data_IF_545145148296
#
_entry.id   IF_545145148296
#
_cell.length_a   1.000
_cell.length_b   1.000
_cell.length_c   1.000
_cell.angle_alpha   90.00
_cell.angle_beta   90.00
_cell.angle_gamma   90.00
#
_symmetry.space_group_name_H-M   'P 1'
#
loop_
_entity.id
_entity.type
_entity.pdbx_description
1 polymer ?
#
# COMPACT_ATOMS: atom_id res chain seq x y z
N UNK A 1 -4.40 3.59 -28.72
CA UNK A 1 -5.37 3.49 -27.61
C UNK A 1 -5.19 3.45 -26.20
N UNK A 2 -5.98 4.32 -25.73
CA UNK A 2 -6.09 4.93 -24.31
C UNK A 2 -7.19 4.41 -23.53
N UNK A 3 -7.04 3.97 -22.23
CA UNK A 3 -8.47 3.80 -21.55
C UNK A 3 -8.36 4.64 -20.21
N UNK A 4 -9.69 4.85 -19.62
CA UNK A 4 -9.64 5.11 -18.17
C UNK A 4 -10.72 4.58 -17.28
N UNK A 5 -10.24 4.35 -16.13
CA UNK A 5 -11.35 3.00 -15.26
C UNK A 5 -11.79 4.07 -14.22
N UNK A 6 -13.12 3.23 -13.57
CA UNK A 6 -13.47 3.80 -12.14
C UNK A 6 -13.99 2.75 -11.45
N UNK A 7 -13.78 2.75 -10.31
CA UNK A 7 -14.19 1.92 -8.93
C UNK A 7 -15.35 1.16 -9.17
N UNK A 8 -16.51 2.10 -9.66
CA UNK A 8 -18.17 1.26 -10.13
C UNK A 8 -17.58 0.28 -11.63
N UNK A 9 -16.51 0.36 -11.86
CA UNK A 9 -16.52 -0.43 -13.24
C UNK A 9 -16.80 0.26 -14.50
N UNK A 10 -17.37 1.41 -14.35
CA UNK A 10 -17.05 2.24 -15.90
C UNK A 10 -15.73 2.23 -16.57
N UNK A 11 -15.85 2.42 -17.90
CA UNK A 11 -14.47 2.21 -18.34
C UNK A 11 -14.89 3.59 -19.87
N UNK A 12 -14.12 4.14 -20.49
CA UNK A 12 -13.98 4.96 -21.19
C UNK A 12 -12.65 4.77 -22.31
N UNK A 13 -12.71 4.38 -23.45
CA UNK A 13 -11.42 3.85 -24.42
C UNK A 13 -11.68 4.86 -25.96
N UNK A 14 -10.53 5.53 -26.13
CA UNK A 14 -9.88 5.87 -27.16
C UNK A 14 -9.11 5.07 -27.89
N UNK A 15 -9.66 4.94 -29.06
CA UNK A 15 -8.93 4.03 -30.33
C UNK A 15 -6.94 5.31 -30.70
N UNK A 16 -7.08 6.46 -30.98
CA UNK A 16 -6.46 7.48 -30.39
C UNK A 16 -6.64 8.72 -29.62
N UNK A 17 -4.96 8.41 -28.58
CA UNK A 17 -4.98 9.40 -27.54
C UNK A 17 -3.88 10.70 -27.75
N UNK A 18 -4.05 11.83 -28.09
CA UNK A 18 -3.30 12.60 -28.72
C UNK A 18 -3.73 13.82 -27.78
N UNK A 19 -2.99 15.43 -28.18
CA UNK A 19 -3.36 16.54 -28.11
C UNK A 19 -4.75 16.99 -28.24
N UNK A 20 -6.01 16.63 -29.07
CA UNK A 20 -7.02 16.74 -29.20
C UNK A 20 -7.78 16.03 -28.56
N UNK A 21 -7.40 14.73 -27.93
CA UNK A 21 -8.03 14.12 -27.24
C UNK A 21 -7.95 14.76 -25.61
N UNK A 22 -6.66 15.39 -25.34
CA UNK A 22 -6.77 15.99 -23.99
C UNK A 22 -7.29 17.28 -24.14
N UNK A 23 -7.84 17.91 -25.51
CA UNK A 23 -8.29 19.25 -25.14
C UNK A 23 -10.23 18.95 -25.70
N UNK A 24 -10.27 17.54 -25.14
CA UNK A 24 -12.45 17.29 -25.40
C UNK A 24 -12.86 17.24 -24.61
N UNK A 25 -13.99 17.77 -24.86
CA UNK A 25 -14.95 17.94 -23.66
C UNK A 25 -15.12 16.24 -23.31
N UNK A 26 -14.86 15.85 -23.94
CA UNK A 26 -15.43 14.01 -23.83
C UNK A 26 -14.27 13.75 -22.54
N UNK A 27 -13.14 14.17 -22.65
CA UNK A 27 -12.39 13.73 -21.39
C UNK A 27 -12.72 14.48 -20.08
N UNK A 28 -12.85 15.54 -20.26
CA UNK A 28 -13.18 16.36 -19.16
C UNK A 28 -14.59 15.86 -18.61
N UNK A 29 -15.44 15.70 -19.36
CA UNK A 29 -16.93 15.12 -18.78
C UNK A 29 -16.15 13.59 -17.96
N UNK A 30 -15.37 12.88 -18.68
CA UNK A 30 -14.70 11.20 -18.30
C UNK A 30 -14.07 11.78 -16.69
N UNK A 31 -13.24 12.63 -17.12
CA UNK A 31 -12.10 12.88 -15.43
C UNK A 31 -13.13 13.73 -14.03
N UNK A 32 -14.09 14.28 -14.59
CA UNK A 32 -14.93 14.28 -13.74
C UNK A 32 -15.99 13.97 -13.11
N UNK A 33 -16.31 12.32 -14.04
CA UNK A 33 -16.93 11.36 -13.60
C UNK A 33 -16.71 11.20 -11.72
N UNK A 34 -17.95 11.17 -11.10
CA UNK A 34 -18.06 10.63 -9.69
C UNK A 34 -19.06 9.29 -9.87
N UNK A 35 -18.38 8.24 -8.95
CA UNK A 35 -19.23 6.97 -8.96
C UNK A 35 -20.36 7.49 -8.05
N UNK A 36 -21.71 7.24 -8.68
CA UNK A 36 -22.56 6.73 -6.85
C UNK A 36 -22.17 6.30 -5.91
N UNK A 37 -22.35 6.57 -4.83
CA UNK A 37 -22.06 5.29 -3.76
C UNK A 37 -23.35 5.26 -3.07
N UNK A 38 -23.47 3.85 -2.63
CA UNK A 38 -23.77 2.81 -1.92
C UNK A 38 -24.63 3.37 -0.80
N UNK A 39 -25.59 3.77 -0.26
CA UNK A 39 -26.11 4.44 1.15
C UNK A 39 -25.75 3.65 2.05
N UNK A 40 -25.36 1.76 2.08
CA UNK A 40 -25.16 1.13 2.59
C UNK A 40 -23.80 0.90 3.60
N UNK A 41 -22.64 1.02 2.74
CA UNK A 41 -21.75 0.89 2.69
C UNK A 41 -20.87 1.75 2.33
N UNK A 42 -20.91 3.47 1.95
CA UNK A 42 -20.67 4.15 1.11
C UNK A 42 -19.23 4.18 -0.13
N UNK A 43 -19.70 2.43 -0.14
CA UNK A 43 -18.61 2.32 -1.47
C UNK A 43 -19.12 2.46 -3.20
N UNK A 44 -18.91 2.77 -3.63
CA UNK A 44 -19.04 3.00 -5.21
C UNK A 44 -20.14 2.09 -5.73
N UNK A 45 -21.63 2.11 -6.20
CA UNK A 45 -22.57 1.39 -6.89
C UNK A 45 -21.65 0.76 -8.24
N UNK A 46 -21.41 -0.70 -8.17
CA UNK A 46 -20.93 -1.30 -9.50
C UNK A 46 -21.96 -1.14 -10.55
N UNK A 47 -21.75 -0.94 -11.64
CA UNK A 47 -22.15 -0.86 -13.02
C UNK A 47 -22.84 -2.80 -13.35
N UNK A 48 -23.70 -2.67 -13.99
CA UNK A 48 -24.20 -4.09 -14.24
C UNK A 48 -23.37 -4.93 -15.07
N UNK A 49 -23.80 -6.39 -14.76
CA UNK A 49 -22.75 -7.27 -15.54
C UNK A 49 -22.23 -6.80 -17.21
N UNK A 50 -23.73 -6.75 -17.63
CA UNK A 50 -23.92 -6.90 -19.25
C UNK A 50 -23.02 -5.70 -19.41
N UNK A 51 -22.51 -4.89 -19.20
CA UNK A 51 -21.58 -3.65 -19.65
C UNK A 51 -20.53 -3.91 -19.53
N UNK A 52 -19.49 -5.04 -18.86
CA UNK A 52 -18.30 -5.64 -17.90
C UNK A 52 -17.67 -6.42 -19.33
N UNK A 53 -16.63 -5.65 -19.64
CA UNK A 53 -16.00 -5.94 -21.12
C UNK A 53 -14.98 -6.73 -20.32
N UNK A 54 -13.74 -7.67 -20.71
CA UNK A 54 -12.87 -8.93 -21.26
C UNK A 54 -12.06 -8.58 -19.55
N UNK A 55 -11.91 -9.11 -18.95
CA UNK A 55 -11.06 -8.84 -17.53
C UNK A 55 -9.62 -9.13 -17.92
N UNK A 56 -9.17 -7.78 -17.03
CA UNK A 56 -7.49 -8.14 -17.48
C UNK A 56 -6.69 -8.24 -16.36
N UNK A 57 -5.27 -8.87 -15.53
CA UNK A 57 -4.33 -8.71 -14.62
C UNK A 57 -3.31 -8.00 -15.60
N UNK A 58 -2.73 -6.95 -15.16
CA UNK A 58 -1.48 -6.44 -15.56
C UNK A 58 -0.53 -6.17 -14.60
N UNK A 59 0.63 -7.03 -14.89
CA UNK A 59 1.45 -7.18 -13.79
C UNK A 59 2.54 -6.39 -14.41
N UNK A 60 3.40 -6.01 -13.49
CA UNK A 60 4.91 -5.17 -13.65
C UNK A 60 5.65 -5.81 -14.20
N UNK A 61 6.69 -6.15 -15.27
CA UNK A 61 7.58 -6.89 -15.65
C UNK A 61 8.73 -5.88 -15.91
N UNK A 62 8.95 -4.53 -15.66
CA UNK A 62 9.91 -3.81 -16.10
C UNK A 62 11.44 -3.68 -15.07
N UNK A 63 12.19 -4.70 -15.83
CA UNK A 63 13.37 -4.60 -15.22
C UNK A 63 14.51 -3.70 -14.82
N UNK A 64 14.67 -2.52 -16.51
CA UNK A 64 15.63 -1.80 -15.95
C UNK A 64 15.12 -0.52 -14.52
N UNK A 65 14.17 -0.42 -14.08
CA UNK A 65 13.86 0.04 -13.01
C UNK A 65 13.95 -0.53 -12.27
N UNK A 66 13.38 -1.38 -11.84
CA UNK A 66 13.69 -2.53 -11.01
C UNK A 66 13.96 -3.81 -11.29
N UNK A 67 14.99 -4.19 -11.14
CA UNK A 67 15.46 -6.00 -11.82
C UNK A 67 14.51 -7.43 -11.31
N UNK A 68 14.16 -6.72 -9.77
CA UNK A 68 13.00 -7.67 -9.04
C UNK A 68 11.54 -7.65 -9.75
N UNK A 69 10.88 -6.77 -10.53
CA UNK A 69 9.77 -6.89 -10.96
C UNK A 69 10.45 -7.55 -12.44
N UNK A 70 11.18 -7.54 -13.19
CA UNK A 70 11.60 -8.66 -14.39
C UNK A 70 11.84 -10.24 -13.41
N UNK A 71 12.30 -10.18 -12.61
CA UNK A 71 12.75 -11.42 -11.84
C UNK A 71 11.60 -12.41 -11.73
N UNK A 72 10.53 -11.48 -10.98
CA UNK A 72 9.17 -12.01 -10.31
C UNK A 72 8.14 -12.26 -11.00
N UNK A 73 8.00 -10.91 -11.86
CA UNK A 73 6.91 -10.49 -12.34
C UNK A 73 6.88 -11.71 -13.97
N UNK A 74 7.55 -11.42 -14.36
CA UNK A 74 7.85 -12.35 -16.11
C UNK A 74 7.61 -13.80 -16.00
N UNK A 75 8.18 -14.46 -14.53
CA UNK A 75 7.49 -15.68 -14.08
C UNK A 75 6.11 -15.78 -13.86
N UNK A 76 5.34 -14.88 -12.66
CA UNK A 76 4.04 -14.93 -12.88
C UNK A 76 3.49 -14.83 -13.39
N UNK A 77 3.73 -13.59 -15.15
CA UNK A 77 2.82 -13.52 -16.49
C UNK A 77 2.59 -14.96 -16.48
N UNK A 78 4.03 -15.89 -16.85
CA UNK A 78 3.71 -17.10 -17.25
C UNK A 78 3.29 -18.06 -16.61
N UNK A 79 3.10 -17.76 -15.46
CA UNK A 79 2.23 -19.01 -14.50
C UNK A 79 0.88 -17.95 -15.01
N UNK A 80 0.57 -17.24 -15.15
CA UNK A 80 -0.93 -16.88 -15.39
C UNK A 80 -1.36 -17.67 -16.59
N UNK A 81 -1.00 -17.04 -17.34
CA UNK A 81 -1.16 -17.65 -18.99
C UNK A 81 -1.08 -18.92 -18.93
N UNK A 82 -0.35 -20.24 -18.37
CA UNK A 82 -0.66 -21.31 -18.50
C UNK A 82 -1.59 -21.19 -17.58
N UNK A 83 -2.24 -20.62 -16.56
CA UNK A 83 -3.21 -21.17 -15.51
C UNK A 83 -4.72 -20.91 -16.41
N UNK A 84 -4.57 -19.35 -17.25
CA UNK A 84 -5.79 -19.40 -17.76
C UNK A 84 -5.97 -20.23 -19.21
N UNK A 85 -4.95 -20.43 -19.76
CA UNK A 85 -5.24 -21.66 -20.67
C UNK A 85 -5.87 -22.71 -20.32
N UNK A 86 -5.04 -23.66 -18.86
CA UNK A 86 -5.30 -24.45 -18.23
C UNK A 86 -6.88 -25.20 -17.71
N UNK A 87 -7.38 -23.65 -17.58
CA UNK A 87 -9.21 -23.11 -17.01
C UNK A 87 -9.85 -22.74 -18.31
N UNK A 88 -9.58 -22.73 -19.75
CA UNK A 88 -9.95 -22.63 -20.71
C UNK A 88 -10.77 -21.09 -21.21
N UNK A 89 -9.66 -20.38 -20.28
CA UNK A 89 -10.34 -18.50 -19.99
C UNK A 89 -9.87 -17.59 -20.72
N UNK A 90 -9.22 -18.08 -21.97
CA UNK A 90 -8.64 -17.23 -22.78
C UNK A 90 -9.46 -15.94 -23.64
N UNK A 91 -10.53 -16.39 -23.63
CA UNK A 91 -11.89 -15.37 -24.14
C UNK A 91 -12.13 -14.35 -23.21
N UNK A 92 -11.74 -14.95 -21.77
CA UNK A 92 -12.50 -13.58 -20.74
C UNK A 92 -11.36 -13.16 -20.15
N UNK A 93 -9.82 -13.92 -19.89
CA UNK A 93 -9.05 -12.84 -19.45
C UNK A 93 -7.83 -12.29 -20.26
N UNK A 94 -7.45 -11.15 -19.79
CA UNK A 94 -6.19 -10.63 -21.05
C UNK A 94 -4.95 -10.48 -19.52
N UNK A 95 -4.14 -11.53 -20.33
CA UNK A 95 -2.59 -11.27 -19.32
C UNK A 95 -1.86 -9.93 -19.93
N UNK A 96 -1.98 -8.60 -19.04
CA UNK A 96 -1.23 -7.84 -19.90
C UNK A 96 0.36 -7.61 -18.58
N UNK A 97 1.39 -7.01 -19.44
CA UNK A 97 2.39 -6.79 -19.18
C UNK A 97 3.01 -5.11 -19.03
N UNK A 98 3.13 -4.68 -17.95
CA UNK A 98 3.00 -2.84 -17.46
C UNK A 98 4.07 -2.63 -17.46
N UNK A 99 4.70 -1.33 -17.11
CA UNK A 99 5.53 -0.25 -16.60
C UNK A 99 5.35 -0.94 -14.91
N UNK A 100 6.11 0.13 -14.84
CA UNK A 100 6.68 0.07 -12.93
C UNK A 100 5.73 0.38 -12.49
N UNK A 101 5.10 -1.04 -11.38
CA UNK A 101 3.90 -0.35 -10.65
C UNK A 101 4.05 -0.70 -9.31
N UNK A 102 3.57 -0.30 -8.17
CA UNK A 102 3.85 -0.75 -6.88
C UNK A 102 5.83 -0.61 -6.10
N UNK A 103 5.81 -0.81 -5.03
CA UNK A 103 6.69 -0.57 -4.71
C UNK A 103 7.77 -2.04 -4.63
N UNK A 104 8.97 -1.36 -4.95
CA UNK A 104 10.22 -2.70 -5.13
C UNK A 104 10.40 -3.84 -4.43
N UNK A 105 10.12 -3.81 -2.86
CA UNK A 105 10.47 -4.50 -1.78
C UNK A 105 8.74 -6.13 -2.07
N UNK A 106 7.95 -5.12 -2.50
CA UNK A 106 6.67 -6.18 -2.80
C UNK A 106 6.45 -6.29 -4.02
N UNK A 107 7.26 -6.59 -4.95
CA UNK A 107 7.70 -7.36 -6.25
C UNK A 107 7.34 -8.81 -6.10
N UNK A 108 6.11 -9.70 -6.56
CA UNK A 108 5.70 -8.61 -8.29
C UNK A 108 4.17 -8.48 -7.61
N UNK A 109 4.08 -7.79 -8.18
CA UNK A 109 2.38 -6.43 -8.28
C UNK A 109 1.78 -6.71 -9.57
N UNK A 110 1.02 -6.63 -9.27
CA UNK A 110 -0.32 -7.12 -10.64
C UNK A 110 -1.75 -5.71 -10.09
N UNK A 111 -2.15 -5.20 -11.68
CA UNK A 111 -3.34 -4.66 -11.20
C UNK A 111 -4.51 -5.51 -12.10
N UNK A 112 -5.50 -5.52 -10.78
CA UNK A 112 -6.87 -6.49 -11.60
C UNK A 112 -7.87 -5.43 -12.06
N UNK A 113 -8.53 -5.71 -13.43
CA UNK A 113 -9.37 -4.95 -13.80
C UNK A 113 -10.49 -5.92 -14.14
N UNK A 114 -11.69 -5.62 -14.09
CA UNK A 114 -12.15 -3.47 -13.95
C UNK A 114 -12.05 -3.05 -12.58
N UNK A 115 -11.87 -4.19 -11.45
CA UNK A 115 -12.14 -3.85 -9.73
C UNK A 115 -10.99 -2.63 -9.97
N UNK A 116 -9.95 -2.74 -10.35
CA UNK A 116 -8.91 -1.59 -10.08
C UNK A 116 -7.98 -2.13 -9.02
N UNK A 117 -8.23 -3.27 -8.23
CA UNK A 117 -7.36 -3.88 -7.07
C UNK A 117 -5.89 -4.05 -7.77
N UNK A 118 -5.44 -3.25 -6.38
CA UNK A 118 -3.75 -3.39 -6.50
C UNK A 118 -3.64 -4.70 -5.74
N UNK A 119 -2.50 -5.84 -6.27
CA UNK A 119 -1.71 -6.44 -5.48
C UNK A 119 -0.52 -6.46 -5.58
N UNK A 120 0.49 -7.10 -4.43
CA UNK A 120 1.84 -7.42 -4.34
C UNK A 120 2.23 -8.41 -3.39
N UNK A 121 3.09 -8.81 -3.29
CA UNK A 121 3.93 -9.80 -2.69
C UNK A 121 3.50 -11.27 -3.70
N UNK A 122 3.60 -11.07 -4.84
CA UNK A 122 2.97 -12.49 -5.51
C UNK A 122 4.16 -13.25 -5.85
N UNK A 123 3.73 -14.33 -6.42
CA UNK A 123 4.30 -15.50 -6.76
C UNK A 123 3.86 -16.33 -7.72
N UNK A 124 4.45 -16.78 -8.49
CA UNK A 124 3.85 -18.02 -9.57
C UNK A 124 2.85 -18.72 -9.35
N UNK A 125 2.84 -19.35 -7.43
CA UNK A 125 1.81 -20.16 -6.80
C UNK A 125 0.56 -19.43 -7.08
N UNK A 126 0.51 -17.89 -7.05
CA UNK A 126 -0.63 -16.78 -6.72
C UNK A 126 -1.43 -17.00 -7.78
N UNK A 127 -1.31 -17.37 -8.98
CA UNK A 127 -1.48 -17.44 -10.31
C UNK A 127 -3.32 -18.11 -10.05
N UNK A 128 -3.35 -19.04 -9.55
CA UNK A 128 -5.38 -19.65 -9.66
C UNK A 128 -5.76 -18.80 -8.79
N UNK A 129 -4.98 -18.21 -7.48
CA UNK A 129 -6.29 -17.75 -6.66
C UNK A 129 -6.55 -16.29 -7.10
N UNK A 130 -5.01 -15.36 -7.71
CA UNK A 130 -5.38 -14.20 -8.42
C UNK A 130 -6.66 -14.84 -9.46
N UNK A 131 -6.99 -15.40 -10.15
CA UNK A 131 -8.01 -15.90 -10.86
C UNK A 131 -9.24 -15.99 -9.76
N UNK A 132 -9.40 -16.31 -9.30
CA UNK A 132 -10.47 -17.14 -8.16
C UNK A 132 -10.95 -15.38 -7.60
N UNK A 133 -9.80 -14.65 -7.21
CA UNK A 133 -10.35 -13.32 -6.96
C UNK A 133 -10.76 -12.12 -7.84
N UNK A 134 -10.02 -12.50 -9.05
CA UNK A 134 -10.50 -11.31 -9.92
C UNK A 134 -12.37 -12.05 -10.94
N UNK A 135 -12.54 -13.15 -10.55
CA UNK A 135 -14.17 -13.40 -10.79
C UNK A 135 -15.24 -13.20 -9.24
N UNK A 136 -14.42 -13.25 -7.99
CA UNK A 136 -15.29 -13.31 -6.73
C UNK A 136 -15.48 -11.82 -6.69
N UNK A 137 -14.74 -10.67 -6.76
CA UNK A 137 -14.84 -9.14 -6.59
C UNK A 137 -15.50 -8.73 -7.84
N UNK A 138 -15.73 -9.68 -9.17
CA UNK A 138 -16.59 -9.27 -10.24
C UNK A 138 -18.02 -8.78 -10.23
N UNK A 139 -18.38 -7.14 -10.10
CA UNK A 139 -20.12 -6.44 -9.92
C UNK A 139 -20.94 -7.84 -10.21
N UNK A 140 -20.59 -8.91 -10.36
CA UNK A 140 -21.72 -10.12 -11.39
C UNK A 140 -21.90 -11.34 -10.86
N UNK A 141 -20.88 -11.58 -9.71
CA UNK A 141 -21.60 -13.15 -9.39
C UNK A 141 -22.80 -13.42 -7.56
N UNK A 142 -23.30 -13.74 -8.11
CA UNK A 142 -24.34 -14.12 -6.84
C UNK A 142 -23.41 -15.38 -6.32
N UNK A 143 -22.97 -14.72 -4.98
CA UNK A 143 -22.37 -15.46 -4.46
C UNK A 143 -22.29 -17.29 -3.75
N UNK A 144 -23.77 -17.69 -4.63
CA UNK A 144 -23.69 -19.25 -5.24
C UNK A 144 -23.03 -19.70 -6.11
N UNK A 145 -22.49 -18.73 -7.16
CA UNK A 145 -21.89 -19.29 -8.27
C UNK A 145 -20.42 -19.75 -8.70
N UNK A 146 -20.06 -19.30 -7.42
CA UNK A 146 -18.64 -20.06 -7.46
C UNK A 146 -18.64 -21.87 -7.38
N UNK A 147 -18.77 -22.36 -8.00
CA UNK A 147 -18.87 -23.54 -7.81
C UNK A 147 -17.28 -23.69 -8.56
N UNK A 148 -16.63 -24.69 -6.89
CA UNK A 148 -15.08 -24.83 -7.12
C UNK A 148 -15.19 -26.32 -8.34
N UNK A 149 -14.40 -25.72 -9.56
CA UNK A 149 -14.16 -26.83 -10.27
C UNK A 149 -13.32 -27.78 -9.62
N UNK A 150 -14.18 -28.58 -9.26
CA UNK A 150 -13.47 -30.42 -8.85
C UNK A 150 -13.29 -30.45 -9.97
N UNK A 151 -11.69 -30.51 -10.98
CA UNK A 151 -11.18 -31.75 -11.86
C UNK A 151 -11.27 -32.68 -10.97
N UNK A 152 -12.21 -33.72 -11.97
CA UNK A 152 -12.13 -34.99 -12.13
C UNK A 152 -10.29 -35.81 -11.49
N UNK A 153 -10.18 -36.17 -10.55
CA UNK A 153 -8.97 -37.12 -10.55
C UNK A 153 -8.25 -36.89 -9.15
N UNK A 154 -7.66 -35.50 -8.59
CA UNK A 154 -6.75 -35.46 -7.96
C UNK A 154 -7.80 -35.08 -6.74
N UNK A 155 -7.67 -35.71 -5.73
CA UNK A 155 -7.67 -35.22 -4.07
C UNK A 155 -7.12 -34.29 -3.64
N UNK A 156 -7.51 -32.86 -4.06
CA UNK A 156 -7.85 -31.80 -3.30
C UNK A 156 -8.19 -32.00 -1.69
N UNK A 157 -6.97 -31.84 -0.78
CA UNK A 157 -6.99 -31.83 0.45
C UNK A 157 -8.42 -30.80 1.28
N UNK A 158 -9.20 -31.16 1.48
CA UNK A 158 -10.72 -30.31 2.07
C UNK A 158 -10.22 -29.18 3.42
N UNK A 159 -8.75 -29.63 3.63
CA UNK A 159 -8.68 -28.91 5.02
C UNK A 159 -7.74 -27.69 4.65
N UNK A 160 -7.57 -27.02 4.00
CA UNK A 160 -7.10 -26.25 3.24
C UNK A 160 -7.28 -25.09 2.82
N UNK A 161 -8.82 -24.91 3.15
CA UNK A 161 -9.50 -23.65 2.73
C UNK A 161 -10.48 -22.91 3.72
N UNK A 162 -9.10 -22.23 4.49
CA UNK A 162 -10.46 -20.69 5.05
C UNK A 162 -10.85 -20.21 4.19
N UNK A 163 -12.23 -20.20 4.53
CA UNK A 163 -13.34 -19.14 3.85
C UNK A 163 -12.45 -17.75 4.74
N UNK A 164 -11.49 -16.89 4.26
CA UNK A 164 -11.43 -15.83 4.81
C UNK A 164 -9.20 -15.68 3.79
N UNK A 165 -8.76 -16.69 3.95
CA UNK A 165 -7.14 -16.31 4.06
C UNK A 165 -7.29 -16.04 2.26
N UNK A 166 -7.96 -15.89 1.43
CA UNK A 166 -7.75 -15.45 -0.06
C UNK A 166 -6.18 -14.31 -0.39
N UNK A 167 -7.12 -13.78 -1.67
CA UNK A 167 -6.14 -13.00 -2.10
C UNK A 167 -5.89 -11.64 -1.22
N UNK A 168 -6.92 -11.10 -0.57
CA UNK A 168 -6.72 -10.25 0.71
C UNK A 168 -5.54 -10.18 1.27
N UNK A 169 -4.50 -10.74 2.02
CA UNK A 169 -3.36 -10.62 2.38
C UNK A 169 -2.21 -10.11 1.36
N UNK A 170 -2.38 -9.94 0.07
CA UNK A 170 -1.73 -9.28 -0.94
C UNK A 170 -2.78 -8.03 -1.74
N UNK A 171 -3.83 -8.00 -1.02
CA UNK A 171 -4.01 -6.62 -1.68
C UNK A 171 -3.38 -5.38 -0.65
N UNK A 172 -3.07 -4.47 -1.75
CA UNK A 172 -2.79 -3.21 -1.42
C UNK A 172 -3.56 -2.19 -1.64
N UNK A 173 -5.27 -1.86 -1.84
CA UNK A 173 -6.03 -1.06 -2.53
C UNK A 173 -6.56 -1.20 -3.55
N UNK A 174 -7.40 -0.39 -3.84
CA UNK A 174 -8.83 -0.35 -5.07
C UNK A 174 -8.28 0.95 -5.71
N UNK A 175 -7.89 1.15 -6.77
CA UNK A 175 -7.45 2.67 -6.82
C UNK A 175 -9.00 3.60 -7.41
N UNK A 176 -8.84 4.64 -6.43
CA UNK A 176 -9.97 5.62 -7.18
C UNK A 176 -10.76 5.22 -5.39
N UNK A 177 -10.66 4.36 -4.86
CA UNK A 177 -11.28 4.82 -3.31
C UNK A 177 -10.70 5.96 -2.86
N UNK A 178 -11.66 6.25 -1.15
CA UNK A 178 -10.80 6.87 -0.30
C UNK A 178 -10.24 6.06 0.62
N UNK A 179 -9.30 6.36 1.43
CA UNK A 179 -8.85 6.04 2.44
C UNK A 179 -10.07 5.22 3.24
N UNK A 180 -11.15 6.16 3.47
CA UNK A 180 -12.03 5.40 4.42
C UNK A 180 -12.88 4.26 3.98
N UNK A 181 -13.30 4.83 2.42
CA UNK A 181 -14.08 3.87 1.56
C UNK A 181 -13.33 2.36 1.27
N UNK A 182 -11.74 2.49 1.26
CA UNK A 182 -10.75 0.95 1.40
C UNK A 182 -11.11 0.58 2.80
N UNK A 183 -10.65 1.24 3.86
CA UNK A 183 -10.94 0.53 4.89
C UNK A 183 -12.39 -0.37 4.86
N UNK A 184 -13.31 0.29 4.46
CA UNK A 184 -14.76 -0.16 4.47
C UNK A 184 -14.92 -1.14 3.93
N UNK A 185 -14.53 -1.30 2.40
CA UNK A 185 -14.02 -2.61 2.20
C UNK A 185 -13.16 -3.34 2.44
N UNK A 186 -12.41 -3.51 3.34
CA UNK A 186 -11.36 -4.47 4.04
C UNK A 186 -12.19 -5.11 5.28
N UNK A 187 -12.69 -3.91 6.03
CA UNK A 187 -13.54 -4.79 7.24
C UNK A 187 -14.45 -5.72 6.65
N UNK A 188 -15.08 -5.69 5.10
CA UNK A 188 -16.04 -6.20 5.02
C UNK A 188 -15.72 -8.15 4.44
N UNK A 189 -14.32 -8.10 4.47
CA UNK A 189 -13.97 -9.38 3.72
C UNK A 189 -12.89 -9.86 5.07
N UNK A 190 -12.44 -8.85 5.94
CA UNK A 190 -11.22 -9.74 6.99
C UNK A 190 -12.62 -9.21 8.24
N UNK A 191 -13.51 -9.48 8.62
CA UNK A 191 -13.81 -9.37 10.17
C UNK A 191 -12.87 -9.92 10.98
N UNK A 192 -12.42 -9.99 10.73
CA UNK A 192 -11.33 -10.56 12.12
C UNK A 192 -10.03 -9.81 13.05
N UNK A 193 -9.84 -8.94 11.91
CA UNK A 193 -9.44 -7.54 11.95
C UNK A 193 -10.29 -6.55 12.57
N UNK A 194 -9.82 -6.18 13.81
CA UNK A 194 -10.70 -4.72 14.76
C UNK A 194 -10.20 -4.25 13.63
N UNK A 195 -10.78 -2.90 12.86
CA UNK A 195 -10.41 -1.87 11.99
C UNK A 195 -8.91 -1.01 12.59
N UNK A 196 -7.92 -1.10 12.03
CA UNK A 196 -6.65 -0.57 12.41
C UNK A 196 -7.58 0.99 11.71
N UNK A 197 -8.60 1.17 12.50
CA UNK A 197 -9.14 2.69 12.54
C UNK A 197 -8.13 3.77 12.50
N UNK A 198 -7.55 4.61 11.25
CA UNK A 198 -6.90 5.76 11.04
C UNK A 198 -7.76 6.33 11.93
N UNK A 199 -6.97 6.64 13.43
CA UNK A 199 -7.87 6.73 14.84
C UNK A 199 -8.09 8.58 14.30
N UNK A 200 -9.13 8.26 13.88
CA UNK A 200 -10.54 9.58 14.03
C UNK A 200 -11.15 9.08 15.02
N UNK A 201 -10.87 8.70 16.22
CA UNK A 201 -11.51 8.76 17.10
C UNK A 201 -12.58 10.43 17.80
N UNK A 202 -13.35 10.37 17.22
CA UNK A 202 -14.39 11.12 17.72
C UNK A 202 -15.44 10.00 18.46
N UNK A 203 -15.80 8.88 19.06
CA UNK A 203 -16.41 8.44 20.01
C UNK A 203 -15.61 9.44 21.36
N UNK A 204 -16.96 9.79 22.49
CA UNK A 204 -16.92 10.25 24.14
C UNK A 204 -15.55 9.15 24.91
N UNK A 205 -14.59 10.28 24.88
CA UNK A 205 -13.85 10.63 25.99
C UNK A 205 -14.00 10.00 27.54
N UNK A 206 -13.21 8.35 27.07
CA UNK A 206 -12.72 8.03 28.54
C UNK A 206 -10.99 8.20 28.11
N UNK A 207 -11.19 9.41 28.79
CA UNK A 207 -9.51 9.90 28.65
C UNK A 207 -8.62 8.81 29.18
N UNK A 208 -7.79 7.75 28.42
CA UNK A 208 -6.85 6.89 28.72
C UNK A 208 -5.26 8.21 28.53
N UNK A 209 -4.95 8.68 29.38
CA UNK A 209 -4.10 9.83 29.78
C UNK A 209 -3.01 8.94 28.81
N UNK A 210 -2.48 9.12 27.70
CA UNK A 210 -1.02 8.29 27.61
C UNK A 210 -0.26 9.74 27.67
N UNK A 211 1.14 9.22 28.65
CA UNK A 211 1.78 10.02 29.07
C UNK A 211 2.87 11.04 27.81
N UNK A 212 2.92 11.81 28.13
CA UNK A 212 3.33 12.74 27.42
C UNK A 212 5.21 13.04 27.90
N UNK A 213 5.74 13.17 26.74
CA UNK A 213 6.96 13.75 27.60
C UNK A 213 7.54 14.74 26.69
N UNK A 214 8.79 15.43 27.02
CA UNK A 214 9.53 16.69 25.89
C UNK A 214 10.80 15.82 25.66
N UNK A 215 10.63 16.11 23.72
CA UNK A 215 12.08 16.06 22.82
C UNK A 215 12.22 17.44 22.92
N UNK A 216 13.62 17.53 22.20
CA UNK A 216 14.23 18.57 21.50
C UNK A 216 14.98 17.99 20.27
N UNK A 217 14.61 18.85 19.63
CA UNK A 217 14.79 18.82 17.94
C UNK A 217 15.72 19.80 17.79
N UNK A 218 17.08 19.61 17.15
CA UNK A 218 17.33 21.10 15.73
C UNK A 218 17.45 21.00 14.55
N UNK A 219 17.05 21.48 13.97
CA UNK A 219 17.18 21.88 12.63
C UNK A 219 18.27 22.23 11.72
N UNK A 220 18.52 22.12 10.72
CA UNK A 220 20.03 22.23 10.18
C UNK A 220 20.11 23.47 9.93
N UNK A 221 19.50 24.51 10.35
CA UNK A 221 19.33 25.81 10.30
C UNK A 221 20.00 26.13 11.66
N UNK A 222 19.88 25.19 12.80
CA UNK A 222 20.48 25.45 13.74
C UNK A 222 19.11 25.96 14.77
N UNK A 223 17.77 25.89 14.30
CA UNK A 223 17.11 26.10 15.42
C UNK A 223 16.49 25.02 16.27
N UNK A 224 16.70 25.57 17.57
CA UNK A 224 15.85 24.13 18.23
C UNK A 224 14.20 24.41 18.31
N UNK A 225 13.95 22.95 18.45
CA UNK A 225 12.60 23.04 18.83
C UNK A 225 12.30 22.12 20.01
N UNK A 226 11.14 22.65 20.46
CA UNK A 226 11.00 21.60 21.72
C UNK A 226 9.62 20.75 21.42
N UNK A 227 9.41 20.11 22.02
CA UNK A 227 7.79 18.92 21.47
C UNK A 227 7.37 18.40 21.87
N UNK A 228 6.16 18.32 22.56
CA UNK A 228 5.36 16.80 22.92
C UNK A 228 5.12 16.00 22.46
N UNK A 229 5.80 14.58 23.00
CA UNK A 229 5.50 13.72 22.21
C UNK A 229 4.73 12.63 23.28
N UNK A 230 3.81 11.53 22.57
CA UNK A 230 3.36 10.44 23.18
C UNK A 230 4.46 9.41 24.02
N UNK A 231 4.36 8.60 25.02
CA UNK A 231 5.43 7.33 25.07
C UNK A 231 4.85 6.09 23.90
N UNK A 232 6.17 5.97 23.44
CA UNK A 232 5.69 4.71 22.68
C UNK A 232 5.20 4.66 21.10
N UNK A 233 5.12 6.46 20.62
CA UNK A 233 5.12 6.69 19.51
C UNK A 233 6.54 6.60 18.14
N UNK A 234 6.41 6.57 17.32
CA UNK A 234 7.48 6.78 16.49
C UNK A 234 8.02 8.33 16.51
N UNK A 235 9.60 7.86 16.28
CA UNK A 235 10.02 9.86 15.93
C UNK A 235 9.91 10.47 14.59
N UNK A 236 9.26 9.94 14.07
CA UNK A 236 8.68 10.07 12.05
C UNK A 236 6.99 10.45 12.91
N UNK A 237 6.16 9.57 13.27
CA UNK A 237 4.77 10.34 13.38
C UNK A 237 4.99 11.43 15.06
N UNK A 238 5.88 11.60 15.47
CA UNK A 238 6.49 13.02 16.50
C UNK A 238 6.55 14.25 15.30
N UNK A 239 7.92 13.92 14.04
CA UNK A 239 7.90 14.92 13.39
C UNK A 239 6.55 15.51 12.55
N UNK A 240 6.36 14.74 11.99
CA UNK A 240 4.68 14.92 11.05
C UNK A 240 3.76 15.60 12.03
N UNK A 241 3.24 15.23 13.51
CA UNK A 241 2.28 15.71 14.66
C UNK A 241 3.02 17.34 14.61
N UNK A 242 4.18 17.19 14.82
CA UNK A 242 4.98 19.09 15.26
C UNK A 242 5.35 19.68 13.64
N UNK A 243 5.30 19.28 12.56
CA UNK A 243 5.65 20.07 11.76
C UNK A 243 6.68 20.08 11.33
N UNK A 244 7.56 19.20 11.78
CA UNK A 244 9.24 18.99 11.87
C UNK A 244 9.39 18.73 10.82
N UNK A 245 10.78 19.85 9.99
CA UNK A 245 11.39 19.79 8.56
C UNK A 245 12.55 18.82 8.78
N UNK A 246 12.09 17.85 7.51
CA UNK A 246 13.24 16.31 7.29
C UNK A 246 12.65 14.99 7.61
N UNK A 247 11.54 15.19 8.13
CA UNK A 247 10.86 14.43 8.55
C UNK A 247 9.65 13.47 7.43
N UNK A 248 9.83 13.65 6.52
CA UNK A 248 8.54 13.42 5.26
C UNK A 248 8.45 11.87 5.83
N UNK A 249 8.95 10.75 5.91
CA UNK A 249 8.61 9.06 6.05
C UNK A 249 7.96 9.02 4.95
N UNK A 250 8.36 9.10 3.32
CA UNK A 250 7.17 8.94 2.42
C UNK A 250 6.78 7.56 2.12
N UNK A 251 7.25 6.74 2.66
CA UNK A 251 7.18 5.11 3.08
C UNK A 251 5.98 4.92 4.48
N UNK A 252 5.78 5.95 4.84
CA UNK A 252 5.06 5.79 6.31
C UNK A 252 5.67 5.06 7.12
N UNK A 253 6.51 5.15 7.33
CA UNK A 253 7.58 4.01 7.89
C UNK A 253 7.61 2.44 7.86
N UNK A 254 7.58 2.01 7.14
CA UNK A 254 7.63 1.03 6.59
C UNK A 254 9.42 0.18 6.02
N UNK A 255 10.23 0.99 5.92
CA UNK A 255 11.56 0.43 6.19
C UNK A 255 11.82 0.42 4.59
N UNK A 256 11.59 1.44 4.10
CA UNK A 256 11.51 1.50 2.21
C UNK A 256 11.88 2.50 1.91
N UNK A 257 12.20 3.74 2.82
CA UNK A 257 13.41 4.88 2.33
C UNK A 257 13.79 5.27 3.65
N UNK A 258 14.61 6.38 3.01
CA UNK A 258 15.61 7.30 4.17
C UNK A 258 15.19 8.22 4.16
N UNK A 259 13.52 9.03 3.83
CA UNK A 259 13.26 10.06 4.40
C UNK A 259 12.67 10.71 5.19
N UNK A 260 12.87 10.17 6.26
CA UNK A 260 12.60 10.23 7.61
C UNK A 260 14.10 10.07 8.43
N UNK A 261 14.96 10.29 7.73
CA UNK A 261 16.25 10.31 8.53
C UNK A 261 16.70 11.39 9.38
N UNK A 262 17.03 11.19 10.39
CA UNK A 262 17.48 11.97 11.90
C UNK A 262 18.85 11.64 12.08
N UNK A 263 19.77 12.49 12.89
CA UNK A 263 21.01 12.11 13.58
C UNK A 263 20.80 12.14 15.38
N UNK A 264 21.01 11.21 15.91
CA UNK A 264 21.18 11.31 17.19
C UNK A 264 23.04 11.33 17.64
N UNK A 265 23.40 12.40 18.44
CA UNK A 265 24.70 12.74 18.67
C UNK A 265 25.13 11.56 19.55
N UNK A 266 26.07 11.13 19.52
CA UNK A 266 26.77 9.90 20.09
C UNK A 266 27.34 10.49 21.31
N UNK A 267 27.38 11.60 21.89
CA UNK A 267 27.49 12.72 23.24
C UNK A 267 26.42 13.35 23.67
N UNK A 268 25.59 12.95 25.11
CA UNK A 268 25.72 11.96 25.45
C UNK A 268 24.99 10.85 24.62
N UNK A 269 25.54 9.49 24.65
CA UNK A 269 25.19 8.17 23.99
C UNK A 269 23.32 8.38 24.38
N UNK A 270 22.99 8.59 22.92
CA UNK A 270 21.51 8.15 23.43
C UNK A 270 21.00 6.63 23.56
N UNK A 271 19.81 6.46 24.63
CA UNK A 271 19.17 5.01 25.39
C UNK A 271 18.47 4.57 24.22
N UNK A 272 19.09 4.42 23.01
CA UNK A 272 18.24 3.60 21.57
C UNK A 272 19.14 2.55 21.42
N UNK A 273 18.06 1.58 20.78
CA UNK A 273 19.05 0.13 20.29
C UNK A 273 20.04 0.71 19.07
N UNK A 274 20.80 -0.27 18.78
CA UNK A 274 22.19 -0.11 17.18
C UNK A 274 20.76 -0.18 15.87
N UNK A 275 21.10 0.48 15.00
CA UNK A 275 20.03 -0.08 13.88
C UNK A 275 20.01 -1.17 13.39
N UNK A 276 19.16 -2.05 13.17
CA UNK A 276 19.03 -3.04 12.29
C UNK A 276 19.63 -3.39 10.96
N UNK A 277 20.43 -4.35 10.48
CA UNK A 277 20.84 -4.29 9.23
C UNK A 277 20.07 -4.00 8.00
N UNK A 278 18.58 -4.64 8.02
CA UNK A 278 17.71 -3.62 6.94
C UNK A 278 17.76 -2.31 7.49
N UNK A 279 17.69 -1.57 8.43
CA UNK A 279 18.15 -0.52 8.51
C UNK A 279 19.14 0.69 8.07
N UNK A 280 20.03 -0.22 8.14
CA UNK A 280 21.58 0.36 7.76
C UNK A 280 21.77 0.16 6.75
N UNK A 281 20.96 -0.72 5.86
CA UNK A 281 20.98 -1.32 4.03
C UNK A 281 20.25 0.22 3.50
N UNK A 282 19.01 0.94 4.07
CA UNK A 282 18.15 2.04 3.94
C UNK A 282 18.84 3.31 4.23
N UNK A 283 19.71 3.28 5.30
CA UNK A 283 20.68 4.50 5.71
C UNK A 283 21.53 4.69 4.59
N UNK A 284 22.04 3.56 3.90
CA UNK A 284 23.49 3.82 2.33
C UNK A 284 22.62 5.40 1.37
N UNK A 285 21.34 5.13 1.59
CA UNK A 285 20.49 6.17 0.59
C UNK A 285 20.38 7.35 1.40
N UNK A 286 20.87 7.36 2.63
CA UNK A 286 20.39 9.13 3.34
C UNK A 286 21.85 9.57 2.86
N UNK A 287 20.78 11.27 2.53
CA UNK A 287 21.73 12.08 2.00
C UNK A 287 22.34 12.82 3.51
N UNK A 288 23.49 13.06 3.54
CA UNK A 288 24.17 13.18 4.47
C UNK A 288 24.64 12.29 5.67
N UNK A 289 24.64 10.73 5.20
CA UNK A 289 24.64 10.17 6.32
C UNK A 289 26.05 9.95 7.15
N UNK A 290 25.68 9.77 8.23
CA UNK A 290 27.22 9.79 9.19
C UNK A 290 27.12 8.76 10.04
N UNK A 291 28.14 8.03 9.80
CA UNK A 291 28.63 6.37 10.84
C UNK A 291 27.90 6.43 12.00
N UNK A 292 27.79 5.97 12.94
CA UNK A 292 27.23 5.94 14.40
C UNK A 292 26.05 7.35 15.05
N UNK A 293 25.86 8.18 13.56
CA UNK A 293 24.65 9.19 14.33
C UNK A 293 23.65 8.99 13.40
N UNK A 294 23.62 8.00 12.30
CA UNK A 294 21.80 8.11 11.59
C UNK A 294 21.39 7.15 11.87
N UNK A 295 19.66 7.71 11.90
CA UNK A 295 18.98 6.60 12.05
C UNK A 295 17.86 7.03 11.56
N UNK A 296 17.05 5.90 11.49
CA UNK A 296 15.61 6.42 10.57
C UNK A 296 14.25 6.57 11.59
N UNK A 297 13.77 7.84 11.78
CA UNK A 297 13.13 8.02 12.61
C UNK A 297 11.74 7.09 12.96
N UNK A 298 11.58 6.63 11.80
CA UNK A 298 10.31 5.89 12.06
C UNK A 298 10.23 3.95 12.90
N UNK A 299 12.06 4.01 12.72
CA UNK A 299 12.26 2.83 13.92
C UNK A 299 12.93 3.22 15.43
N UNK A 300 12.73 4.31 15.50
CA UNK A 300 13.15 4.75 17.14
C UNK A 300 11.56 5.28 17.58
N UNK A 301 11.21 4.46 18.51
CA UNK A 301 10.19 4.67 19.73
C UNK A 301 10.48 5.45 20.48
N UNK A 302 9.59 6.33 21.36
CA UNK A 302 9.58 7.30 22.28
C UNK A 302 9.45 6.85 23.62
N UNK A 303 10.62 6.52 24.22
CA UNK A 303 10.70 6.29 25.58
C UNK A 303 10.99 7.29 26.79
N UNK A 304 11.00 7.08 27.97
CA UNK A 304 10.92 7.47 28.54
C UNK A 304 12.38 7.98 29.02
N UNK A 305 13.76 6.88 28.72
CA UNK A 305 15.27 7.16 28.77
C UNK A 305 15.65 8.35 27.58
N UNK A 306 14.31 8.63 26.48
CA UNK A 306 14.87 9.14 25.83
C UNK A 306 14.61 10.49 26.19
N UNK A 307 13.39 10.74 26.40
CA UNK A 307 13.37 12.26 27.02
C UNK A 307 14.17 12.58 28.31
N UNK A 308 14.50 11.59 29.33
CA UNK A 308 15.45 11.62 30.08
C UNK A 308 16.99 12.69 29.60
N UNK A 309 17.04 11.20 28.64
CA UNK A 309 18.29 11.47 27.30
C UNK A 309 18.33 12.92 26.81
N UNK A 310 17.61 13.44 26.40
CA UNK A 310 16.85 14.78 26.13
C UNK A 310 17.36 15.81 27.06
N UNK A 311 16.58 15.60 28.39
CA UNK A 311 17.17 16.37 29.75
C UNK A 311 18.05 16.61 29.64
N UNK A 312 19.00 15.34 29.94
CA UNK A 312 20.56 15.66 30.03
C UNK A 312 21.66 16.53 29.12
N UNK A 313 20.99 16.98 28.05
CA UNK A 313 21.90 17.54 27.15
C UNK A 313 21.40 17.07 25.71
N UNK A 314 21.05 15.22 25.50
CA UNK A 314 20.60 15.33 24.10
C UNK A 314 20.45 15.89 23.35
N UNK A 315 20.26 15.95 22.14
CA UNK A 315 19.08 16.70 20.81
C UNK A 315 19.35 16.07 19.73
N UNK A 316 18.30 15.49 19.19
CA UNK A 316 18.09 14.66 17.84
C UNK A 316 17.50 15.82 16.77
N UNK A 317 19.09 15.60 15.71
CA UNK A 317 18.96 16.79 14.46
C UNK A 317 18.21 16.26 13.83
N UNK A 318 18.49 17.27 12.59
CA UNK A 318 17.03 17.18 11.24
C UNK A 318 18.24 17.33 10.55
N UNK A 319 18.49 16.56 9.10
CA UNK A 319 19.17 16.82 8.26
C UNK A 319 19.03 17.99 7.35
N UNK A 320 19.49 18.27 6.33
CA UNK A 320 19.22 19.01 5.40
C UNK A 320 18.37 18.01 4.14
N UNK A 321 17.01 18.92 4.22
CA UNK A 321 16.26 17.89 3.64
C UNK A 321 15.28 17.04 4.21
#
# INVERSE_FOLDING_TARGET
MARLFWPDGRKVEWDVFNLETLNSDQLEEAINYTPSLSHSSGLPQLLPPSETSQKEILVCTHGSRDCRCSDRGVPLVSALRKEVNRRGLESQIRIGQVAHVGGHKYAANAILLPTMDMLSNLSTEHAPCIIDHLFALAPSIPSASVIPIAERGTKIDKSTYVKGEGMWKHWRGRYGLTLEQQATLWDSVDPSRHPHIASTSHETAAKNVQETVTLRFKTYEGEEKVVHARVGENLLEVGKENDLPSLEGVCDGNLECATCHLYLSSSPVPPVSEPSEAEDDMLGYAIGYKEGESRLGCQIEVTRDLAKWCDDGGIIRLPRF
#
